data_IF_228875265956
#
_entry.id   IF_228875265956
#
_cell.length_a   1.000
_cell.length_b   1.000
_cell.length_c   1.000
_cell.angle_alpha   90.00
_cell.angle_beta   90.00
_cell.angle_gamma   90.00
#
_symmetry.space_group_name_H-M   'P 1'
#
loop_
_entity.id
_entity.type
_entity.pdbx_description
1 polymer ?
#
# COMPACT_ATOMS: atom_id res chain seq x y z
N UNK A 1 48.63 -15.53 -25.03
CA UNK A 1 47.92 -15.05 -24.02
C UNK A 1 46.31 -14.76 -24.69
N UNK A 2 45.58 -15.36 -23.94
CA UNK A 2 44.17 -14.42 -23.95
C UNK A 2 44.33 -12.81 -23.10
N UNK A 3 43.72 -11.79 -24.07
CA UNK A 3 43.67 -10.71 -23.52
C UNK A 3 42.92 -10.61 -22.84
N UNK A 4 42.96 -9.68 -21.14
CA UNK A 4 42.17 -9.69 -20.22
C UNK A 4 40.70 -8.95 -20.90
N UNK A 5 39.57 -9.14 -20.42
CA UNK A 5 38.36 -9.01 -20.68
C UNK A 5 38.35 -8.24 -20.07
N UNK A 6 37.34 -7.05 -20.78
CA UNK A 6 36.46 -5.70 -20.03
C UNK A 6 35.70 -6.18 -19.41
N UNK A 7 34.74 -7.69 -19.58
CA UNK A 7 33.61 -7.54 -18.78
C UNK A 7 33.69 -7.43 -17.38
N UNK A 8 32.86 -6.60 -16.81
CA UNK A 8 32.98 -6.92 -15.56
C UNK A 8 31.36 -7.42 -15.15
N UNK A 9 31.27 -8.79 -14.05
CA UNK A 9 29.70 -8.91 -13.77
C UNK A 9 29.37 -9.16 -12.22
N UNK A 10 28.35 -8.07 -12.43
CA UNK A 10 27.85 -8.10 -10.92
C UNK A 10 27.08 -8.74 -9.99
N UNK A 11 27.67 -9.77 -8.82
CA UNK A 11 26.95 -10.68 -8.12
C UNK A 11 26.75 -10.50 -6.49
N UNK A 12 25.52 -10.58 -6.32
CA UNK A 12 24.75 -10.34 -5.07
C UNK A 12 25.82 -10.86 -4.18
N UNK A 13 26.11 -9.60 -3.21
CA UNK A 13 26.78 -10.24 -2.03
C UNK A 13 26.58 -10.88 -0.97
N UNK A 14 25.17 -10.78 -0.36
CA UNK A 14 24.65 -11.73 0.13
C UNK A 14 25.13 -13.99 -0.29
N UNK A 15 24.93 -13.57 -1.86
CA UNK A 15 25.13 -14.90 -2.35
C UNK A 15 26.80 -15.44 -2.40
N UNK A 16 27.77 -14.36 -2.14
CA UNK A 16 29.41 -14.69 -1.91
C UNK A 16 29.25 -14.83 -0.68
N UNK A 17 28.90 -13.92 0.20
CA UNK A 17 28.82 -14.32 1.59
C UNK A 17 28.17 -16.13 2.19
N UNK A 18 26.98 -16.11 1.10
CA UNK A 18 26.79 -17.72 1.62
C UNK A 18 28.16 -18.76 0.90
N UNK A 19 28.64 -18.28 -0.48
CA UNK A 19 29.55 -19.16 -0.45
C UNK A 19 30.74 -19.37 -0.07
N UNK A 20 31.42 -18.09 1.05
CA UNK A 20 32.51 -17.93 1.77
C UNK A 20 32.21 -18.89 2.91
N UNK A 21 30.90 -18.99 3.61
CA UNK A 21 30.41 -19.39 4.79
C UNK A 21 29.87 -20.76 4.69
N UNK A 22 29.06 -21.36 3.44
CA UNK A 22 28.51 -22.91 3.44
C UNK A 22 29.15 -23.46 2.68
N UNK A 23 28.94 -25.00 2.77
CA UNK A 23 29.54 -25.72 2.26
C UNK A 23 28.32 -26.05 0.85
N UNK A 24 27.59 -25.52 0.57
CA UNK A 24 26.17 -25.65 -0.54
C UNK A 24 26.08 -24.31 -0.70
N UNK A 25 26.29 -23.12 -1.04
CA UNK A 25 25.76 -21.93 -1.37
C UNK A 25 24.50 -21.79 -1.73
N UNK A 26 24.29 -22.80 -3.03
CA UNK A 26 23.12 -23.05 -4.01
C UNK A 26 23.21 -22.16 -5.03
N UNK A 27 22.34 -22.41 -6.24
CA UNK A 27 22.94 -20.93 -7.60
C UNK A 27 22.75 -20.02 -7.11
N UNK A 28 23.46 -19.46 -7.98
CA UNK A 28 23.80 -17.72 -7.82
C UNK A 28 22.02 -17.18 -8.07
N UNK A 29 21.97 -15.91 -7.33
CA UNK A 29 20.91 -15.59 -7.97
C UNK A 29 21.20 -13.84 -6.84
N UNK A 30 20.70 -12.75 -7.78
CA UNK A 30 21.36 -11.19 -7.98
C UNK A 30 19.27 -10.29 -7.63
N UNK A 31 18.21 -11.73 -7.04
CA UNK A 31 17.04 -10.72 -6.67
C UNK A 31 17.67 -10.20 -5.51
N UNK A 32 18.61 -10.05 -5.01
CA UNK A 32 18.88 -9.18 -3.71
C UNK A 32 19.01 -7.70 -4.22
N UNK A 33 19.48 -7.47 -5.04
CA UNK A 33 19.06 -6.09 -5.48
C UNK A 33 18.87 -5.48 -6.99
N UNK A 34 18.13 -6.69 -7.82
CA UNK A 34 17.16 -6.70 -9.08
C UNK A 34 15.87 -7.15 -8.59
N UNK A 35 14.97 -6.14 -9.33
CA UNK A 35 13.79 -6.67 -8.85
C UNK A 35 12.85 -7.46 -10.23
N UNK A 36 12.13 -7.85 -10.60
CA UNK A 36 11.69 -8.87 -11.38
C UNK A 36 11.35 -9.06 -12.74
N UNK A 37 11.80 -6.78 -13.23
CA UNK A 37 12.35 -6.31 -14.05
C UNK A 37 13.39 -6.82 -14.75
N UNK A 38 14.54 -6.97 -13.87
CA UNK A 38 16.19 -7.12 -14.70
C UNK A 38 16.92 -6.28 -14.13
N UNK A 39 16.11 -4.66 -13.58
CA UNK A 39 16.97 -3.61 -13.24
C UNK A 39 16.88 -3.55 -11.23
N UNK A 40 17.57 -2.60 -11.40
CA UNK A 40 17.76 -2.03 -9.66
C UNK A 40 16.62 -1.51 -9.24
N UNK A 41 15.89 -2.00 -8.51
CA UNK A 41 14.28 -0.90 -7.76
C UNK A 41 15.33 0.08 -7.29
N UNK A 42 14.33 1.53 -7.63
CA UNK A 42 15.06 2.25 -7.29
C UNK A 42 15.31 3.02 -5.93
N UNK A 43 14.83 2.51 -5.01
CA UNK A 43 14.86 2.64 -3.49
C UNK A 43 16.24 2.00 -3.14
N UNK A 44 17.06 1.12 -3.96
CA UNK A 44 18.02 0.71 -3.85
C UNK A 44 19.12 0.87 -4.38
N UNK A 45 18.90 1.93 -5.44
CA UNK A 45 19.91 2.72 -6.47
C UNK A 45 21.32 3.24 -5.46
N UNK A 46 20.52 4.09 -4.38
CA UNK A 46 21.71 4.94 -3.47
C UNK A 46 22.81 4.25 -2.84
N UNK A 47 22.14 2.97 -2.20
CA UNK A 47 23.17 1.86 -1.60
C UNK A 47 23.78 0.45 -2.67
N UNK A 48 23.41 0.31 -3.88
CA UNK A 48 23.62 -0.40 -4.84
C UNK A 48 25.32 -1.07 -4.30
N UNK A 49 26.20 -0.21 -4.19
CA UNK A 49 27.79 -0.58 -4.09
C UNK A 49 27.80 -1.50 -2.68
N UNK A 50 26.68 -1.60 -1.78
CA UNK A 50 26.78 -2.14 -0.45
C UNK A 50 25.94 -3.84 -0.99
N UNK A 51 25.45 -3.98 -1.74
CA UNK A 51 24.88 -4.91 -2.22
C UNK A 51 24.96 -6.14 -3.60
N UNK A 52 26.56 -5.57 -3.90
CA UNK A 52 26.76 -5.72 -5.06
C UNK A 52 28.20 -6.27 -4.70
N UNK A 53 29.11 -7.32 -5.52
CA UNK A 53 30.44 -7.86 -5.52
C UNK A 53 30.68 -7.21 -7.38
N UNK A 54 31.85 -6.78 -7.78
CA UNK A 54 32.31 -6.77 -9.21
C UNK A 54 33.25 -7.91 -8.89
N UNK A 55 32.77 -8.94 -10.33
CA UNK A 55 33.60 -10.25 -10.48
C UNK A 55 34.55 -9.92 -11.69
N UNK A 56 35.79 -10.06 -11.89
CA UNK A 56 36.33 -10.37 -13.54
C UNK A 56 35.49 -11.41 -14.60
N UNK A 57 35.45 -11.49 -15.47
CA UNK A 57 34.34 -12.28 -16.26
C UNK A 57 35.10 -13.95 -16.21
N UNK A 58 36.33 -13.94 -16.06
CA UNK A 58 36.74 -15.50 -16.18
C UNK A 58 36.47 -16.23 -14.09
N UNK A 59 36.45 -15.13 -13.12
CA UNK A 59 35.73 -15.68 -12.23
C UNK A 59 34.08 -16.25 -12.09
N UNK A 60 33.61 -15.20 -12.81
CA UNK A 60 32.35 -15.16 -12.77
C UNK A 60 31.58 -16.47 -13.75
N UNK A 61 32.46 -16.82 -14.78
CA UNK A 61 32.12 -17.92 -15.61
C UNK A 61 32.69 -19.12 -14.82
N UNK A 62 33.36 -19.34 -14.10
CA UNK A 62 33.89 -20.84 -13.00
C UNK A 62 33.00 -20.60 -12.02
N UNK A 63 32.33 -19.46 -11.29
CA UNK A 63 31.16 -20.00 -10.59
C UNK A 63 29.53 -20.16 -10.81
N UNK A 64 29.29 -19.32 -12.17
CA UNK A 64 28.35 -19.99 -13.13
C UNK A 64 28.44 -21.01 -13.69
N UNK A 65 29.53 -21.82 -14.43
CA UNK A 65 29.64 -23.15 -14.96
C UNK A 65 29.53 -24.15 -13.37
N UNK A 66 29.94 -23.60 -12.32
CA UNK A 66 30.00 -24.67 -11.14
C UNK A 66 28.51 -24.64 -10.69
N UNK A 67 27.88 -23.32 -10.23
CA UNK A 67 26.68 -22.91 -9.33
C UNK A 67 25.47 -22.83 -10.06
N UNK A 68 25.27 -22.63 -11.53
CA UNK A 68 24.55 -22.23 -12.34
C UNK A 68 23.69 -20.96 -11.79
N UNK A 69 22.28 -20.54 -11.88
CA UNK A 69 21.21 -19.60 -11.39
C UNK A 69 21.17 -18.52 -12.51
N UNK A 70 21.33 -17.12 -11.57
CA UNK A 70 21.27 -15.96 -12.39
C UNK A 70 20.46 -14.78 -12.09
N UNK A 71 19.43 -13.87 -12.39
CA UNK A 71 19.94 -13.69 -13.91
C UNK A 71 21.78 -13.49 -14.12
N UNK A 72 22.75 -13.23 -14.99
CA UNK A 72 23.42 -12.83 -14.93
C UNK A 72 23.39 -11.10 -15.53
N UNK A 73 24.83 -10.82 -14.93
CA UNK A 73 24.42 -8.93 -14.69
C UNK A 73 25.89 -8.19 -15.10
N UNK A 74 25.51 -7.79 -16.10
CA UNK A 74 26.97 -7.52 -16.46
C UNK A 74 26.65 -5.47 -16.96
N UNK A 75 25.74 -5.09 -16.49
CA UNK A 75 25.18 -3.90 -16.46
C UNK A 75 24.43 -3.45 -15.63
N UNK A 76 24.19 -2.47 -14.71
CA UNK A 76 23.79 -2.09 -13.63
C UNK A 76 22.88 -0.46 -14.33
N UNK A 77 21.44 -0.36 -13.85
CA UNK A 77 20.66 0.68 -14.24
C UNK A 77 19.18 0.78 -13.49
N UNK A 78 18.67 2.02 -13.13
CA UNK A 78 17.54 1.96 -12.38
C UNK A 78 16.47 1.63 -13.50
N UNK A 79 15.77 0.34 -12.61
CA UNK A 79 14.59 0.11 -13.70
C UNK A 79 13.63 1.33 -13.46
N UNK A 80 12.99 1.66 -14.91
CA UNK A 80 12.12 2.03 -15.12
C UNK A 80 10.66 1.97 -14.67
N UNK A 81 10.27 0.52 -14.94
CA UNK A 81 9.37 0.56 -14.81
C UNK A 81 8.44 0.32 -13.40
N UNK A 82 9.39 -0.07 -12.64
CA UNK A 82 9.50 0.34 -10.95
C UNK A 82 9.49 1.54 -10.98
N UNK A 83 10.53 2.51 -11.02
CA UNK A 83 9.97 4.26 -10.88
C UNK A 83 9.11 4.43 -11.29
N UNK A 84 7.79 4.09 -12.32
CA UNK A 84 6.73 4.57 -12.74
C UNK A 84 5.63 3.85 -12.03
N UNK A 85 5.43 3.00 -11.78
CA UNK A 85 4.89 2.29 -10.81
C UNK A 85 4.87 3.08 -9.13
N UNK A 86 6.01 3.39 -8.57
CA UNK A 86 6.29 3.99 -7.58
C UNK A 86 5.10 5.15 -7.83
N UNK A 87 5.79 5.77 -8.56
CA UNK A 87 5.12 7.37 -8.91
C UNK A 87 3.72 7.48 -9.39
N UNK A 88 2.75 6.40 -9.91
CA UNK A 88 1.60 5.87 -10.28
C UNK A 88 1.11 6.11 -8.64
N UNK A 89 1.88 5.15 -7.85
CA UNK A 89 1.18 4.87 -6.56
C UNK A 89 1.32 5.79 -5.48
N UNK A 90 2.49 6.38 -5.27
CA UNK A 90 2.38 8.41 -4.76
C UNK A 90 1.37 9.07 -5.27
N UNK A 91 0.75 9.29 -6.70
CA UNK A 91 0.00 10.13 -7.34
C UNK A 91 -1.22 9.09 -6.61
N UNK A 92 -1.66 8.10 -7.10
CA UNK A 92 -3.01 7.56 -6.42
C UNK A 92 -3.35 8.22 -5.09
N UNK A 93 -2.10 7.75 -4.37
CA UNK A 93 -2.44 8.50 -2.61
C UNK A 93 -3.01 9.68 -2.31
N UNK A 94 -1.93 10.61 -3.30
CA UNK A 94 -2.49 11.96 -3.15
C UNK A 94 -3.63 12.30 -3.85
N UNK A 95 -3.91 11.77 -4.68
CA UNK A 95 -5.57 12.13 -5.21
C UNK A 95 -6.85 11.68 -4.50
N UNK A 96 -6.23 10.33 -3.93
CA UNK A 96 -7.19 9.67 -2.98
C UNK A 96 -7.67 10.30 -1.21
N UNK A 97 -6.65 11.15 -0.98
CA UNK A 97 -6.58 12.40 0.36
C UNK A 97 -6.78 13.21 0.21
N UNK A 98 -6.72 14.07 -0.67
CA UNK A 98 -7.03 15.39 -1.27
C UNK A 98 -8.35 15.47 -1.91
N UNK A 99 -8.88 14.14 -2.01
CA UNK A 99 -10.39 14.32 -2.61
C UNK A 99 -10.95 14.39 -0.86
N UNK A 100 -10.62 13.23 -0.17
CA UNK A 100 -11.22 12.85 0.68
C UNK A 100 -10.89 14.12 1.80
N UNK A 101 -9.96 14.76 1.91
CA UNK A 101 -10.08 15.89 2.71
C UNK A 101 -10.79 17.41 2.31
N UNK A 102 -11.01 17.75 0.96
CA UNK A 102 -12.36 18.43 0.50
C UNK A 102 -13.52 17.91 0.22
N UNK A 103 -13.69 16.94 0.49
CA UNK A 103 -15.39 16.15 0.99
C UNK A 103 -15.93 15.91 2.38
N UNK A 104 -14.67 15.52 3.06
CA UNK A 104 -14.92 15.73 4.57
C UNK A 104 -15.10 17.66 4.83
N UNK A 105 -14.17 18.61 4.61
CA UNK A 105 -14.58 19.89 4.85
C UNK A 105 -15.68 20.05 4.41
N UNK A 106 -16.24 19.79 3.40
CA UNK A 106 -17.37 20.09 2.78
C UNK A 106 -18.68 19.45 3.94
N UNK A 107 -18.44 18.25 4.31
CA UNK A 107 -19.42 17.47 5.31
C UNK A 107 -19.57 18.44 6.61
N UNK A 108 -18.16 18.90 7.35
CA UNK A 108 -17.94 19.27 8.10
C UNK A 108 -18.65 20.87 8.12
N UNK A 109 -19.08 21.27 6.79
CA UNK A 109 -19.30 23.11 7.14
C UNK A 109 -21.04 23.15 6.68
N UNK A 110 -21.97 21.61 6.58
CA UNK A 110 -23.17 21.17 6.31
C UNK A 110 -23.92 21.15 7.72
N UNK A 111 -24.96 22.10 7.81
CA UNK A 111 -25.69 22.68 8.97
C UNK A 111 -26.57 21.58 9.56
N UNK A 112 -27.09 21.06 7.93
CA UNK A 112 -28.22 19.60 8.57
C UNK A 112 -28.32 18.66 7.63
N UNK A 113 -27.07 17.98 7.30
CA UNK A 113 -27.19 16.88 6.56
C UNK A 113 -27.91 16.12 6.58
N UNK A 114 -28.67 15.72 5.54
CA UNK A 114 -30.02 14.87 5.38
C UNK A 114 -30.20 12.89 5.81
N UNK A 115 -28.82 12.77 4.50
CA UNK A 115 -28.10 11.69 4.83
C UNK A 115 -26.58 11.06 5.53
N UNK A 116 -26.43 10.47 6.61
CA UNK A 116 -25.06 10.07 6.76
C UNK A 116 -25.53 8.81 6.74
N UNK A 117 -23.70 8.15 6.10
CA UNK A 117 -23.27 7.15 5.99
C UNK A 117 -22.47 6.69 7.05
N UNK A 118 -22.16 4.96 7.19
CA UNK A 118 -21.45 4.73 8.49
C UNK A 118 -20.46 3.78 7.68
N UNK A 119 -19.03 4.24 8.13
CA UNK A 119 -17.85 3.61 7.80
C UNK A 119 -17.08 2.79 8.63
N UNK A 120 -16.62 1.26 8.93
CA UNK A 120 -16.34 1.03 9.96
C UNK A 120 -14.68 1.33 9.85
N UNK A 121 -14.39 1.84 11.11
CA UNK A 121 -12.91 2.72 11.75
C UNK A 121 -11.52 1.21 10.85
N UNK A 122 -12.06 0.37 11.21
CA UNK A 122 -11.16 -0.93 11.10
C UNK A 122 -10.55 -0.64 9.62
N UNK A 123 -11.67 -0.73 8.45
CA UNK A 123 -11.50 -0.32 6.99
C UNK A 123 -10.75 1.35 6.76
N UNK A 124 -11.29 2.25 7.32
CA UNK A 124 -10.81 3.71 7.54
C UNK A 124 -9.12 3.74 7.81
N UNK A 125 -9.02 3.08 9.05
CA UNK A 125 -7.53 2.95 9.55
C UNK A 125 -6.50 2.39 8.51
N UNK A 126 -6.98 1.32 8.12
CA UNK A 126 -6.25 0.89 6.69
C UNK A 126 -6.25 1.51 5.54
N UNK A 127 -7.05 2.27 5.40
CA UNK A 127 -7.31 3.08 4.32
C UNK A 127 -6.36 3.94 4.59
N UNK A 128 -6.41 4.89 5.36
CA UNK A 128 -5.38 6.02 6.22
C UNK A 128 -4.15 5.49 6.12
N UNK A 129 -3.50 4.38 6.38
CA UNK A 129 -2.16 3.86 6.41
C UNK A 129 -1.73 3.58 5.16
N UNK A 130 -2.39 3.15 4.12
CA UNK A 130 -2.55 2.92 2.90
C UNK A 130 -1.66 4.53 2.03
N UNK A 131 -3.33 6.09 2.59
CA UNK A 131 -2.57 6.88 1.95
C UNK A 131 -1.92 7.58 2.33
N UNK A 132 -1.50 7.72 3.53
CA UNK A 132 -0.16 8.09 4.53
C UNK A 132 1.49 7.18 4.04
N UNK A 133 1.07 6.21 3.37
CA UNK A 133 2.30 5.26 2.81
C UNK A 133 3.08 4.92 3.89
N UNK A 134 1.85 4.26 5.02
CA UNK A 134 2.89 3.76 6.04
C UNK A 134 2.63 1.89 5.39
N UNK A 135 1.72 1.93 5.02
CA UNK A 135 1.28 0.15 4.36
C UNK A 135 0.98 0.81 2.28
N UNK A 136 1.64 -0.58 1.62
CA UNK A 136 2.00 -0.37 0.37
C UNK A 136 0.92 -0.90 -0.09
N UNK A 137 -0.05 -1.85 0.28
CA UNK A 137 -1.31 -2.37 0.05
C UNK A 137 -2.24 -1.58 0.66
N UNK A 138 -3.15 -1.29 -0.86
CA UNK A 138 -4.87 -0.82 -0.18
C UNK A 138 -5.38 -1.14 0.38
N UNK A 139 -6.69 -0.88 1.03
CA UNK A 139 -7.64 -1.57 2.24
C UNK A 139 -8.39 -2.72 1.94
N UNK A 140 -8.51 -3.12 0.73
CA UNK A 140 -9.46 -3.80 0.01
C UNK A 140 -10.53 -3.37 -0.06
N UNK A 141 -11.81 -3.90 -0.31
CA UNK A 141 -13.38 -3.38 -0.54
C UNK A 141 -13.83 -3.38 0.94
N UNK A 142 -14.28 -2.27 1.14
CA UNK A 142 -14.96 -1.79 2.53
C UNK A 142 -15.95 -2.87 2.90
N UNK A 143 -15.66 -3.32 4.22
CA UNK A 143 -16.17 -4.08 4.92
C UNK A 143 -17.03 -3.23 6.31
N UNK A 144 -18.24 -3.48 6.15
CA UNK A 144 -19.18 -2.94 7.12
C UNK A 144 -19.67 -3.92 7.94
N UNK A 145 -19.30 -4.77 8.08
CA UNK A 145 -19.88 -6.54 8.47
C UNK A 145 -19.77 -6.46 9.76
N UNK A 146 -18.75 -6.05 10.26
CA UNK A 146 -18.38 -5.79 12.03
C UNK A 146 -19.67 -4.56 12.75
N UNK A 147 -20.11 -3.82 11.86
CA UNK A 147 -20.42 -2.21 12.40
C UNK A 147 -22.09 -2.33 11.77
N UNK A 148 -21.94 -3.36 11.26
CA UNK A 148 -23.41 -3.71 10.64
C UNK A 148 -24.57 -4.64 11.64
N UNK A 149 -25.77 -4.82 11.39
CA UNK A 149 -26.53 -5.50 12.04
C UNK A 149 -28.25 -5.64 11.39
N UNK A 150 -28.64 -6.97 10.67
CA UNK A 150 -29.68 -7.37 10.44
C UNK A 150 -30.87 -7.42 11.01
N UNK A 151 -32.03 -6.31 11.15
CA UNK A 151 -32.93 -7.03 11.71
C UNK A 151 -33.95 -7.80 10.83
N UNK A 152 -35.17 -7.99 11.42
CA UNK A 152 -36.13 -8.68 11.36
C UNK A 152 -36.70 -7.91 9.65
N UNK A 153 -36.87 -8.72 8.51
CA UNK A 153 -37.34 -7.73 7.34
C UNK A 153 -36.54 -7.87 6.26
N UNK A 154 -34.62 -8.25 6.62
CA UNK A 154 -33.91 -7.94 5.88
C UNK A 154 -32.59 -6.58 5.68
N UNK A 155 -33.44 -5.78 6.66
CA UNK A 155 -33.05 -4.23 6.47
C UNK A 155 -32.01 -4.47 7.18
N UNK A 156 -30.63 -3.86 6.68
CA UNK A 156 -29.47 -3.44 7.29
C UNK A 156 -29.47 -2.38 7.94
N UNK A 157 -29.13 -2.10 10.01
CA UNK A 157 -28.71 -0.89 10.40
C UNK A 157 -27.21 -1.28 11.27
N UNK A 158 -27.03 -0.11 11.81
CA UNK A 158 -25.72 0.29 12.64
C UNK A 158 -26.02 -0.44 13.85
N UNK A 159 -25.30 -1.71 13.99
CA UNK A 159 -25.00 -2.12 15.41
C UNK A 159 -24.39 -1.71 16.23
N UNK A 160 -25.40 -1.52 17.66
CA UNK A 160 -25.07 -0.75 18.81
C UNK A 160 -23.51 -0.63 19.27
N UNK A 161 -23.08 -0.41 19.69
CA UNK A 161 -21.40 0.10 19.79
C UNK A 161 -20.17 -0.10 19.19
N UNK A 162 -20.44 -0.42 18.09
CA UNK A 162 -19.58 -0.25 17.13
C UNK A 162 -18.70 0.61 16.41
N UNK A 163 -17.31 -0.03 16.09
CA UNK A 163 -16.48 0.95 15.85
C UNK A 163 -16.56 1.74 14.64
N UNK A 164 -17.07 2.63 14.67
CA UNK A 164 -17.76 3.28 12.96
C UNK A 164 -16.88 4.88 13.25
N UNK A 165 -17.23 5.40 11.76
CA UNK A 165 -17.12 7.23 11.24
C UNK A 165 -17.93 7.43 10.89
N UNK A 166 -18.22 8.21 10.42
CA UNK A 166 -19.85 9.17 9.88
C UNK A 166 -18.84 9.94 8.88
N UNK A 167 -19.83 9.83 7.48
CA UNK A 167 -18.87 10.24 6.35
C UNK A 167 -20.45 10.55 5.59
N UNK A 168 -20.47 11.77 4.86
CA UNK A 168 -21.57 12.26 3.78
C UNK A 168 -21.47 11.67 2.46
N UNK A 169 -22.88 11.46 2.11
CA UNK A 169 -23.01 10.34 0.49
C UNK A 169 -22.27 11.05 -0.28
N UNK A 170 -21.10 11.89 -0.63
CA UNK A 170 -20.20 11.93 -1.53
C UNK A 170 -19.16 11.12 -1.35
N UNK A 171 -18.60 11.05 -0.10
CA UNK A 171 -17.63 10.42 0.53
C UNK A 171 -17.87 9.10 0.38
N UNK A 172 -19.02 8.80 0.85
CA UNK A 172 -18.79 7.17 0.84
C UNK A 172 -19.75 6.89 -0.77
N UNK A 173 -19.75 7.46 -1.81
CA UNK A 173 -19.94 7.33 -3.27
C UNK A 173 -18.49 7.47 -3.58
N UNK A 174 -17.59 8.23 -3.42
CA UNK A 174 -15.96 8.13 -3.81
C UNK A 174 -15.42 6.93 -3.57
N UNK A 175 -15.56 6.66 -1.82
CA UNK A 175 -14.40 5.47 -1.49
C UNK A 175 -15.08 4.39 -2.07
N UNK A 176 -16.46 4.07 -1.86
CA UNK A 176 -16.96 2.75 -2.69
C UNK A 176 -16.99 2.98 -4.19
N UNK A 177 -16.74 3.70 -4.70
CA UNK A 177 -16.73 3.86 -6.50
C UNK A 177 -15.00 3.44 -6.25
N UNK A 178 -14.29 3.63 -5.46
CA UNK A 178 -12.40 3.05 -5.50
C UNK A 178 -12.62 1.70 -5.18
N UNK A 179 -13.26 1.43 -4.01
CA UNK A 179 -12.84 -0.10 -3.65
C UNK A 179 -14.20 -0.85 -3.70
N UNK A 180 -15.16 -0.55 -3.81
CA UNK A 180 -16.56 -0.90 -3.73
C UNK A 180 -16.95 -1.97 -2.29
N UNK A 181 -17.49 -2.65 -2.27
CA UNK A 181 -17.82 -3.74 -1.07
C UNK A 181 -18.91 -2.98 -0.23
N UNK A 182 -19.53 -3.75 1.17
CA UNK A 182 -20.44 -2.85 1.95
C UNK A 182 -20.18 -3.61 3.21
N UNK A 183 -21.34 -4.05 3.64
CA UNK A 183 -23.04 -2.97 3.27
C UNK A 183 -23.10 -1.77 3.47
N UNK A 184 -23.77 -1.48 2.49
CA UNK A 184 -24.10 0.05 2.86
C UNK A 184 -24.96 0.11 4.07
N UNK A 185 -24.40 1.49 5.33
CA UNK A 185 -25.54 1.80 6.21
C UNK A 185 -25.76 3.03 6.30
N UNK A 186 -26.90 3.22 5.84
CA UNK A 186 -27.55 5.30 6.19
C UNK A 186 -28.20 5.03 6.88
N UNK A 187 -27.81 5.96 7.51
CA UNK A 187 -29.07 6.98 8.94
C UNK A 187 -29.42 7.89 8.39
N UNK A 188 -30.82 8.14 8.55
CA UNK A 188 -31.26 9.60 8.26
C UNK A 188 -32.01 10.35 9.12
N UNK A 189 -31.54 11.44 9.78
CA UNK A 189 -31.51 12.45 10.71
C UNK A 189 -33.20 12.94 10.16
N UNK A 190 -33.67 12.63 11.10
CA UNK A 190 -35.35 13.57 11.15
C UNK A 190 -35.28 14.23 12.44
N UNK A 191 -36.00 15.59 12.20
CA UNK A 191 -35.68 16.48 12.80
C UNK A 191 -36.72 16.73 13.56
N UNK A 192 -37.40 15.86 14.02
CA UNK A 192 -38.18 15.73 15.20
C UNK A 192 -37.79 14.75 16.66
N UNK A 193 -36.24 14.83 16.61
CA UNK A 193 -35.76 13.76 17.78
C UNK A 193 -34.56 14.43 18.78
N UNK A 194 -34.29 14.72 19.72
CA UNK A 194 -33.04 15.51 20.34
C UNK A 194 -31.72 14.80 19.66
N UNK A 195 -30.67 15.52 19.47
CA UNK A 195 -29.48 15.08 18.90
C UNK A 195 -29.18 13.75 19.83
N UNK A 196 -28.70 13.10 19.17
CA UNK A 196 -28.59 11.37 19.02
C UNK A 196 -27.15 11.53 19.61
N UNK A 197 -26.47 11.36 21.10
CA UNK A 197 -25.12 11.16 21.54
C UNK A 197 -24.31 10.58 20.92
N UNK A 198 -24.28 9.82 19.95
CA UNK A 198 -24.22 8.80 19.05
C UNK A 198 -23.94 9.57 17.77
N UNK A 199 -24.43 10.06 17.00
CA UNK A 199 -24.29 11.26 15.75
C UNK A 199 -22.69 11.93 15.80
N UNK A 200 -22.77 12.73 17.17
CA UNK A 200 -21.68 13.82 17.19
C UNK A 200 -19.92 12.65 17.67
N UNK A 201 -20.38 11.67 18.01
CA UNK A 201 -19.21 10.60 18.40
C UNK A 201 -18.50 10.15 17.18
N UNK A 202 -19.14 9.71 15.88
CA UNK A 202 -18.85 8.99 15.09
C UNK A 202 -18.29 10.01 13.97
N UNK A 203 -18.67 11.48 13.84
CA UNK A 203 -17.89 12.39 13.67
C UNK A 203 -16.68 12.91 14.02
N UNK A 204 -16.59 13.36 15.34
CA UNK A 204 -15.46 13.32 16.62
C UNK A 204 -14.33 12.28 15.96
N UNK A 205 -14.68 11.57 15.51
CA UNK A 205 -13.40 10.38 15.23
C UNK A 205 -12.92 9.96 13.93
N UNK A 206 -13.86 9.99 12.84
CA UNK A 206 -13.12 10.61 11.84
C UNK A 206 -11.83 11.88 11.33
N UNK A 207 -12.80 13.02 12.55
CA UNK A 207 -12.01 14.07 13.22
C UNK A 207 -10.56 13.31 13.70
N UNK A 208 -10.93 12.89 14.77
CA UNK A 208 -9.48 12.99 15.50
C UNK A 208 -8.29 12.23 14.65
N UNK A 209 -9.08 11.09 13.71
CA UNK A 209 -7.54 10.61 13.16
C UNK A 209 -7.30 11.77 11.78
N UNK A 210 -8.15 12.35 11.22
CA UNK A 210 -7.89 13.14 10.24
C UNK A 210 -7.09 14.68 10.54
N UNK A 211 -7.23 14.85 11.86
CA UNK A 211 -6.30 15.96 12.46
C UNK A 211 -4.90 16.56 11.82
N UNK A 212 -4.58 14.95 11.67
CA UNK A 212 -2.92 14.92 11.31
C UNK A 212 -2.71 14.54 9.89
N UNK A 213 -3.65 14.97 8.75
CA UNK A 213 -3.57 15.21 7.75
C UNK A 213 -3.45 16.12 6.86
#
# INVERSE_FOLDING_TARGET
>A
MREPSLLRFYVSREWLNKFNTFAEPGPITNHTFLCSHGGIPPNKYHYIDDLVVILPQNVWEHLYNRFGGGPAVNHLYVCSVCQVEIEALAKRRRIEIDTFIKLNKAFQAEESPSVIFCISMQWFREWEAFVKGKDNEPPGPIDNSRIAQVKGGGHIQLKQGADYGQISEETWAYLHGLYGGGPEIAVRQSVAQPQDLDGLHGEQKIEAETRAL
#
